data_IF_338930472567
#
_entry.id   IF_338930472567
#
_cell.length_a   1.000
_cell.length_b   1.000
_cell.length_c   1.000
_cell.angle_alpha   90.00
_cell.angle_beta   90.00
_cell.angle_gamma   90.00
#
_symmetry.space_group_name_H-M   'P 1'
#
loop_
_entity.id
_entity.type
_entity.pdbx_description
1 polymer ?
#
# COMPACT_ATOMS: atom_id res chain seq x y z
N UNK A 1 9.73 2.18 -16.76
CA UNK A 1 9.36 1.29 -15.34
C UNK A 1 9.49 2.21 -14.46
N UNK A 2 8.32 3.11 -13.89
CA UNK A 2 8.71 3.77 -12.58
C UNK A 2 9.33 2.47 -11.60
N UNK A 3 10.35 2.62 -10.95
CA UNK A 3 10.58 1.29 -9.68
C UNK A 3 10.06 1.78 -8.60
N UNK A 4 9.18 1.31 -7.92
CA UNK A 4 8.08 1.28 -6.67
C UNK A 4 9.11 0.98 -5.64
N UNK A 5 9.83 1.98 -5.03
CA UNK A 5 10.59 1.82 -4.49
C UNK A 5 10.26 1.21 -3.15
N UNK A 6 9.32 1.38 -2.94
CA UNK A 6 8.83 0.86 -1.36
C UNK A 6 8.28 -0.68 -1.54
N UNK A 7 8.55 -1.15 -2.81
CA UNK A 7 7.76 -2.44 -3.12
C UNK A 7 9.20 -3.16 -2.71
N UNK A 8 10.19 -3.29 -2.48
CA UNK A 8 11.80 -3.22 -3.36
C UNK A 8 12.57 -3.50 -1.93
N UNK A 9 11.66 -3.18 -1.08
CA UNK A 9 12.40 -2.94 0.38
C UNK A 9 11.78 -3.41 1.50
N UNK A 10 11.75 -4.70 2.37
CA UNK A 10 11.18 -5.48 3.35
C UNK A 10 11.47 -4.45 4.50
N UNK A 11 10.33 -3.84 5.10
CA UNK A 11 10.30 -3.25 6.28
C UNK A 11 9.92 -4.64 7.27
N UNK A 12 11.03 -4.51 7.92
CA UNK A 12 10.80 -5.20 9.07
C UNK A 12 10.62 -4.25 10.33
N UNK A 13 9.49 -4.23 11.20
CA UNK A 13 8.64 -3.65 12.23
C UNK A 13 8.14 -4.51 13.70
N UNK A 14 8.82 -4.05 14.54
CA UNK A 14 7.77 -4.69 15.99
C UNK A 14 7.05 -4.26 16.47
N UNK A 15 6.35 -3.15 16.29
CA UNK A 15 5.29 -1.81 16.22
C UNK A 15 3.99 -2.42 15.30
N UNK A 16 3.07 -2.71 15.72
CA UNK A 16 2.34 -2.77 14.83
C UNK A 16 1.35 -1.64 13.83
N UNK A 17 1.75 -1.90 12.85
CA UNK A 17 1.48 -0.45 12.08
C UNK A 17 -0.02 0.24 11.89
N UNK A 18 -0.19 1.21 12.33
CA UNK A 18 -1.49 1.75 12.30
C UNK A 18 -2.04 1.44 10.71
N UNK A 19 -3.01 0.61 10.93
CA UNK A 19 -3.42 0.45 10.09
C UNK A 19 -4.01 1.67 8.78
N UNK A 20 -4.75 2.67 9.64
CA UNK A 20 -5.30 3.54 9.67
C UNK A 20 -4.31 4.41 8.05
N UNK A 21 -3.44 5.00 9.10
CA UNK A 21 -2.23 5.63 8.35
C UNK A 21 -1.34 5.01 7.47
N UNK A 22 -1.67 3.87 7.36
CA UNK A 22 -1.35 2.53 6.56
C UNK A 22 -2.12 2.77 5.04
N UNK A 23 -3.36 2.73 5.04
CA UNK A 23 -4.47 3.29 4.43
C UNK A 23 -4.43 4.13 3.42
N UNK A 24 -4.14 5.11 4.34
CA UNK A 24 -4.52 6.97 3.71
C UNK A 24 -3.14 6.61 2.72
N UNK A 25 -2.04 6.73 3.53
CA UNK A 25 -0.67 6.58 2.87
C UNK A 25 -0.81 5.86 0.93
N UNK A 26 -1.38 4.89 1.13
CA UNK A 26 -1.39 3.88 0.23
C UNK A 26 -2.44 4.49 -0.98
N UNK A 27 -3.45 5.57 -0.11
CA UNK A 27 -4.60 6.12 -1.19
C UNK A 27 -3.90 7.31 -1.82
N UNK A 28 -2.86 8.09 -0.91
CA UNK A 28 -2.00 9.10 -1.57
C UNK A 28 -1.25 8.83 -2.55
N UNK A 29 -0.90 7.66 -2.69
CA UNK A 29 -0.28 7.07 -3.76
C UNK A 29 -0.87 7.00 -4.71
N UNK A 30 -2.14 6.84 -4.80
CA UNK A 30 -2.88 6.62 -5.83
C UNK A 30 -3.34 5.25 -6.18
N UNK A 31 -2.65 4.38 -5.05
CA UNK A 31 -3.27 2.81 -5.07
C UNK A 31 -4.85 2.72 -4.51
N UNK A 32 -5.48 1.85 -5.50
CA UNK A 32 -6.53 1.43 -5.15
C UNK A 32 -6.91 0.18 -4.00
N UNK A 33 -7.46 1.31 -2.82
CA UNK A 33 -7.50 0.40 -1.30
C UNK A 33 -8.96 -0.01 -1.20
N UNK A 34 -9.15 -1.07 -0.82
CA UNK A 34 -10.36 -2.05 -0.40
C UNK A 34 -10.36 -2.71 0.75
N UNK A 35 -11.14 -2.88 1.81
CA UNK A 35 -11.52 -3.95 2.75
C UNK A 35 -12.15 -4.90 2.73
N UNK A 36 -12.01 -6.45 2.44
CA UNK A 36 -12.74 -7.01 2.98
C UNK A 36 -13.01 -8.37 3.88
N UNK A 37 -13.69 -8.70 4.18
CA UNK A 37 -13.53 -9.92 5.18
C UNK A 37 -12.27 -9.59 6.67
N UNK A 38 -12.16 -8.18 6.74
CA UNK A 38 -11.13 -7.71 7.45
C UNK A 38 -10.14 -7.77 6.91
N UNK A 39 -9.61 -8.21 5.74
CA UNK A 39 -8.46 -7.90 4.98
C UNK A 39 -8.53 -6.80 4.06
N UNK A 40 -6.91 -6.09 4.31
CA UNK A 40 -6.89 -5.01 3.52
C UNK A 40 -6.10 -5.31 2.17
N UNK A 41 -7.04 -4.91 0.88
CA UNK A 41 -7.31 -5.64 -0.79
C UNK A 41 -6.06 -4.36 -0.94
N UNK A 42 -4.86 -4.48 -1.23
CA UNK A 42 -4.54 -3.07 -1.91
C UNK A 42 -3.86 -3.80 -3.38
N UNK A 43 -4.55 -2.91 -4.46
CA UNK A 43 -4.72 -3.17 -5.68
C UNK A 43 -3.54 -2.47 -6.11
N UNK A 44 -2.05 -2.59 -6.82
CA UNK A 44 -1.15 -1.94 -7.64
C UNK A 44 -0.83 -1.87 -8.79
N UNK A 45 -2.01 -2.54 -9.26
CA UNK A 45 -2.03 -2.88 -10.83
C UNK A 45 -2.33 -1.58 -11.46
N UNK A 46 -2.77 -0.35 -10.83
CA UNK A 46 -3.08 1.45 -11.58
C UNK A 46 -1.87 2.04 -11.08
N UNK A 47 -0.73 1.68 -10.37
CA UNK A 47 0.72 2.01 -10.01
C UNK A 47 1.09 2.29 -11.53
N UNK A 48 1.22 3.01 -12.07
CA UNK A 48 2.29 2.89 -13.10
C UNK A 48 1.63 3.50 -14.99
N UNK A 49 0.17 3.69 -14.43
CA UNK A 49 -0.48 4.18 -15.76
C UNK A 49 -0.74 5.71 -15.74
N UNK A 50 0.63 5.50 -16.56
CA UNK A 50 0.70 6.90 -17.79
C UNK A 50 1.65 6.78 -18.61
#
# INVERSE_FOLDING_TARGET
>A
MPKITVLSKTIKTNKMPNIAGFIQAMKDMGVKVSTKDGEIVIDLCHLGGK
#
